data_IF_952381623296
#
_entry.id   IF_952381623296
#
_cell.length_a   1.000
_cell.length_b   1.000
_cell.length_c   1.000
_cell.angle_alpha   90.00
_cell.angle_beta   90.00
_cell.angle_gamma   90.00
#
_symmetry.space_group_name_H-M   'P 1'
#
loop_
_entity.id
_entity.type
_entity.pdbx_description
1 polymer ?
#
# COMPACT_ATOMS: atom_id res chain seq x y z
N UNK A 1 28.08 9.51 13.77
CA UNK A 1 27.24 9.32 14.42
C UNK A 1 25.76 9.71 13.37
N UNK A 2 24.98 8.81 13.26
CA UNK A 2 23.89 8.66 12.90
C UNK A 2 22.70 9.82 13.21
N UNK A 3 22.39 10.67 12.70
CA UNK A 3 21.48 11.65 13.59
C UNK A 3 19.77 11.28 12.51
N UNK A 4 19.13 11.04 13.69
CA UNK A 4 17.74 10.79 13.18
C UNK A 4 16.74 12.19 13.63
N UNK A 5 16.64 12.82 12.10
CA UNK A 5 15.94 13.74 12.61
C UNK A 5 14.39 13.62 12.51
N UNK A 6 13.88 12.87 12.08
CA UNK A 6 12.59 12.70 11.87
C UNK A 6 11.98 11.02 12.00
N UNK A 7 11.04 10.41 11.51
CA UNK A 7 10.28 8.98 11.91
C UNK A 7 9.49 8.69 10.54
N UNK A 8 9.91 7.39 10.31
CA UNK A 8 8.37 7.30 9.10
C UNK A 8 7.19 6.83 9.88
N UNK A 9 6.29 6.56 9.09
CA UNK A 9 4.57 6.23 9.79
C UNK A 9 4.22 5.11 9.40
N UNK A 10 3.59 4.17 9.64
CA UNK A 10 2.79 3.24 9.46
C UNK A 10 1.26 3.14 9.41
N UNK A 11 0.85 2.24 8.86
CA UNK A 11 -0.32 2.60 8.60
C UNK A 11 -1.68 2.28 9.92
N UNK A 12 -2.51 3.01 10.19
CA UNK A 12 -3.04 3.27 11.40
C UNK A 12 -2.66 3.61 12.30
N UNK A 13 -1.60 4.37 12.17
CA UNK A 13 -0.75 4.74 13.94
C UNK A 13 -1.73 6.25 14.03
N UNK A 14 -2.73 6.95 13.22
CA UNK A 14 -3.28 8.16 13.36
C UNK A 14 -3.01 9.14 13.02
N UNK A 15 -1.68 9.69 12.78
CA UNK A 15 -1.34 11.13 12.30
C UNK A 15 0.32 10.94 11.93
N UNK A 16 0.74 11.43 11.41
CA UNK A 16 1.76 12.17 10.33
C UNK A 16 2.94 12.41 11.76
N UNK A 17 3.77 11.71 12.02
CA UNK A 17 5.21 12.07 13.33
C UNK A 17 5.71 12.94 12.56
N UNK A 18 5.77 14.56 13.12
CA UNK A 18 6.68 15.28 13.26
C UNK A 18 7.20 16.01 14.53
N UNK A 19 8.48 15.63 14.41
CA UNK A 19 9.15 16.20 15.51
C UNK A 19 9.50 17.43 15.81
N UNK A 20 9.67 18.25 17.12
CA UNK A 20 9.92 19.60 17.12
C UNK A 20 10.70 19.81 16.67
N UNK A 21 11.26 20.85 15.94
CA UNK A 21 12.18 21.51 15.16
C UNK A 21 13.25 22.17 16.32
N UNK A 22 13.17 22.96 17.27
CA UNK A 22 13.99 23.43 18.71
C UNK A 22 14.98 22.35 19.01
N UNK A 23 13.56 21.48 19.22
CA UNK A 23 14.45 19.97 20.04
C UNK A 23 15.83 19.65 18.98
N UNK A 24 15.51 19.39 17.79
CA UNK A 24 16.33 19.01 17.03
C UNK A 24 17.77 19.78 16.40
N UNK A 25 17.10 20.96 16.60
CA UNK A 25 18.46 22.21 16.57
C UNK A 25 19.43 22.24 17.24
N UNK A 26 18.85 22.17 18.97
CA UNK A 26 19.60 21.83 19.79
C UNK A 26 20.32 20.94 19.76
N UNK A 27 19.80 19.76 19.22
CA UNK A 27 20.46 18.03 19.08
C UNK A 27 21.34 18.10 18.34
N UNK A 28 20.95 18.80 17.26
CA UNK A 28 22.14 18.47 16.34
C UNK A 28 23.76 19.77 16.61
N UNK A 29 23.20 21.01 17.04
CA UNK A 29 24.43 21.85 17.54
C UNK A 29 25.36 20.92 18.95
N UNK A 30 24.67 20.30 19.63
CA UNK A 30 25.28 19.54 21.03
C UNK A 30 26.11 18.70 19.90
N UNK A 31 25.62 18.14 18.95
CA UNK A 31 26.48 17.23 18.63
C UNK A 31 27.64 17.34 17.48
N UNK A 32 27.53 18.73 16.42
CA UNK A 32 28.43 19.21 15.92
C UNK A 32 29.65 19.85 16.92
N UNK A 33 29.29 20.34 18.09
CA UNK A 33 30.70 20.17 19.07
C UNK A 33 30.84 19.52 19.02
N UNK A 34 31.01 18.26 18.70
CA UNK A 34 31.41 16.46 19.67
C UNK A 34 32.01 16.21 18.17
N UNK A 35 31.82 16.24 17.23
CA UNK A 35 31.84 15.39 16.33
C UNK A 35 31.58 15.46 14.88
N UNK A 36 31.18 15.05 13.84
CA UNK A 36 30.96 15.11 12.83
C UNK A 36 29.35 14.24 12.78
N UNK A 37 28.54 14.57 12.05
CA UNK A 37 26.69 14.32 12.08
C UNK A 37 26.61 13.37 10.59
N UNK A 38 26.24 12.27 10.54
CA UNK A 38 25.44 11.83 9.25
C UNK A 38 23.80 11.88 9.43
N UNK A 39 23.44 12.45 8.60
CA UNK A 39 21.38 12.93 8.50
C UNK A 39 20.75 11.63 8.39
N UNK A 40 19.87 10.74 8.37
CA UNK A 40 19.02 9.73 8.52
C UNK A 40 17.60 10.39 9.24
N UNK A 41 16.59 10.82 7.85
CA UNK A 41 17.04 11.06 6.35
C UNK A 41 17.28 12.50 6.17
N UNK A 42 17.92 12.98 5.33
CA UNK A 42 18.07 13.82 4.85
C UNK A 42 16.97 14.18 3.37
N UNK A 43 16.72 13.39 2.91
CA UNK A 43 15.42 13.00 2.77
C UNK A 43 14.85 11.70 2.22
N UNK A 44 13.51 11.60 2.86
CA UNK A 44 13.11 10.14 2.85
C UNK A 44 12.51 9.33 1.83
N UNK A 45 11.77 10.31 0.50
CA UNK A 45 11.34 9.36 -0.35
C UNK A 45 10.20 8.80 -0.25
N UNK A 46 9.64 7.97 -1.31
CA UNK A 46 8.23 7.45 -1.63
C UNK A 46 8.74 5.84 -1.31
N UNK A 47 8.07 5.05 -1.10
CA UNK A 47 7.93 3.51 -1.40
C UNK A 47 6.92 3.15 -1.92
N UNK A 48 7.52 3.64 -3.12
CA UNK A 48 6.56 3.39 -4.39
C UNK A 48 6.26 1.69 -5.04
N UNK A 49 5.24 1.31 -5.44
CA UNK A 49 4.77 0.06 -5.78
C UNK A 49 4.47 -0.50 -4.58
N UNK A 50 4.93 -2.09 -4.16
CA UNK A 50 4.65 -2.70 -3.40
C UNK A 50 6.28 -2.48 -2.14
N UNK A 51 6.69 -1.81 -2.63
CA UNK A 51 8.38 -1.85 -2.03
C UNK A 51 8.32 -1.28 -0.22
N UNK A 52 7.34 -0.74 0.07
CA UNK A 52 7.14 -0.30 1.87
C UNK A 52 7.24 -1.86 2.26
N UNK A 53 8.03 -1.33 3.51
CA UNK A 53 8.79 -2.12 4.72
C UNK A 53 7.54 -2.30 5.88
N UNK A 54 8.50 -3.10 6.76
CA UNK A 54 7.13 -3.13 7.79
C UNK A 54 8.41 -3.05 9.29
N UNK A 55 7.80 -2.50 10.68
CA UNK A 55 8.34 -3.27 11.63
C UNK A 55 7.60 -4.41 12.53
N UNK A 56 7.85 -4.63 13.22
CA UNK A 56 7.34 -5.97 14.11
C UNK A 56 7.58 -5.76 15.17
N UNK A 57 6.30 -5.17 16.63
CA UNK A 57 6.20 -5.21 17.28
C UNK A 57 4.57 -6.39 18.22
N UNK A 58 5.57 -7.48 18.34
CA UNK A 58 4.07 -8.52 18.36
C UNK A 58 3.16 -8.51 17.35
N UNK A 59 2.93 -7.38 16.57
CA UNK A 59 1.95 -7.57 15.20
C UNK A 59 2.67 -6.30 14.40
N UNK A 60 2.59 -6.62 12.91
CA UNK A 60 2.70 -6.04 11.70
C UNK A 60 2.60 -4.24 11.89
N UNK A 61 3.57 -3.89 11.38
CA UNK A 61 3.59 -2.48 11.52
C UNK A 61 3.85 -2.02 10.02
N UNK A 62 3.07 -2.37 9.06
CA UNK A 62 3.79 -2.08 7.51
C UNK A 62 3.79 -0.52 7.56
N UNK A 63 4.76 0.12 6.36
CA UNK A 63 5.27 1.19 6.47
C UNK A 63 3.99 1.99 5.29
N UNK A 64 3.85 3.24 5.28
CA UNK A 64 2.59 4.01 4.58
C UNK A 64 3.90 4.53 3.24
N UNK A 65 3.03 4.76 2.34
CA UNK A 65 3.73 4.95 1.01
C UNK A 65 4.40 5.82 1.21
N UNK A 66 4.50 7.13 1.54
CA UNK A 66 4.70 8.21 1.52
C UNK A 66 6.41 7.71 2.86
N UNK A 67 7.51 7.90 2.50
CA UNK A 67 8.53 8.05 3.58
C UNK A 67 9.07 9.39 3.72
N UNK A 68 7.87 10.29 4.06
CA UNK A 68 8.75 11.74 4.32
C UNK A 68 9.42 12.31 5.17
N UNK A 69 9.38 11.45 6.46
CA UNK A 69 10.23 11.15 7.40
C UNK A 69 10.17 12.25 8.37
N UNK A 70 9.46 13.48 8.03
CA UNK A 70 9.65 14.71 8.97
C UNK A 70 11.11 15.29 8.13
N UNK A 71 11.52 14.97 7.42
CA UNK A 71 13.07 15.20 6.64
C UNK A 71 13.55 16.72 6.75
N UNK A 72 14.69 17.11 5.72
CA UNK A 72 14.68 18.65 5.47
C UNK A 72 14.54 18.98 4.51
N UNK A 73 14.21 18.01 3.57
CA UNK A 73 13.90 18.21 2.46
C UNK A 73 12.63 16.77 2.34
N UNK A 74 11.29 17.63 2.06
CA UNK A 74 9.82 16.82 1.71
C UNK A 74 10.12 15.95 0.93
N UNK A 75 9.35 14.92 0.64
CA UNK A 75 8.45 13.76 -0.12
C UNK A 75 8.78 13.87 -1.51
N UNK A 76 8.47 15.33 -2.26
CA UNK A 76 8.74 15.80 -3.18
C UNK A 76 10.22 16.74 -3.57
N UNK A 77 11.22 16.69 -2.42
CA UNK A 77 12.05 17.51 -2.48
C UNK A 77 12.29 19.21 -2.28
N UNK A 78 11.37 19.04 -1.96
CA UNK A 78 10.75 20.75 -1.24
C UNK A 78 11.30 21.00 -0.41
N UNK A 79 12.52 22.28 0.02
CA UNK A 79 13.28 22.83 0.96
C UNK A 79 11.85 23.33 1.69
N UNK A 80 12.42 22.72 3.07
CA UNK A 80 11.85 22.43 4.71
C UNK A 80 12.38 23.63 5.00
N UNK A 81 11.61 23.73 6.27
CA UNK A 81 11.57 25.09 7.46
C UNK A 81 13.00 24.07 8.54
N UNK A 82 12.82 23.21 8.88
CA UNK A 82 14.12 22.00 9.26
C UNK A 82 15.32 22.54 8.38
N UNK A 83 15.57 21.84 7.35
CA UNK A 83 16.55 22.37 6.53
C UNK A 83 17.05 23.91 6.50
N UNK A 84 16.18 24.90 6.47
CA UNK A 84 16.75 26.35 6.84
C UNK A 84 17.19 26.17 8.29
N UNK A 85 16.58 25.92 9.33
CA UNK A 85 17.17 26.22 10.90
C UNK A 85 18.67 25.06 10.57
N UNK A 86 18.75 23.70 10.21
CA UNK A 86 19.55 23.10 9.90
C UNK A 86 20.82 23.51 9.44
N UNK A 87 20.59 24.34 8.52
CA UNK A 87 21.69 25.33 7.60
C UNK A 87 22.04 26.42 8.55
N UNK A 88 21.71 27.27 9.51
CA UNK A 88 21.85 28.06 10.33
C UNK A 88 22.42 27.29 11.35
N UNK A 89 22.37 25.99 11.73
CA UNK A 89 23.04 25.46 12.99
C UNK A 89 24.37 25.32 12.30
N UNK A 90 24.59 24.58 10.95
CA UNK A 90 25.59 23.96 10.45
C UNK A 90 26.66 25.11 10.41
N UNK A 91 26.20 26.77 9.71
CA UNK A 91 26.93 28.00 9.52
C UNK A 91 27.57 27.92 10.56
N UNK A 92 27.52 27.94 11.81
CA UNK A 92 28.50 28.08 12.97
C UNK A 92 29.65 27.44 12.88
N UNK A 93 29.82 26.22 12.75
CA UNK A 93 30.85 25.10 12.52
C UNK A 93 31.67 25.29 11.23
N UNK A 94 31.02 25.73 10.14
CA UNK A 94 31.74 25.87 8.71
C UNK A 94 31.31 26.93 7.81
N UNK A 95 31.93 27.07 6.60
CA UNK A 95 31.37 27.87 5.61
C UNK A 95 30.18 27.11 4.82
N UNK A 96 29.31 27.09 4.54
CA UNK A 96 28.21 26.83 3.72
C UNK A 96 28.19 27.20 2.27
N UNK A 97 28.38 26.58 1.22
CA UNK A 97 28.57 27.26 -0.33
C UNK A 97 27.27 27.64 -0.46
N UNK A 98 27.35 28.30 -1.46
CA UNK A 98 25.71 28.87 -2.05
C UNK A 98 25.35 28.09 -3.40
N UNK A 99 24.29 27.34 -2.56
CA UNK A 99 23.55 26.55 -4.18
C UNK A 99 22.76 27.19 -4.84
N UNK A 100 22.60 27.55 -5.94
CA UNK A 100 21.71 28.00 -6.93
C UNK A 100 20.94 26.51 -7.03
N UNK A 101 19.80 26.54 -7.26
CA UNK A 101 18.74 25.68 -7.52
C UNK A 101 18.33 25.94 -9.26
N UNK A 102 18.73 25.38 -10.13
CA UNK A 102 18.67 25.23 -11.47
C UNK A 102 17.32 24.85 -12.10
N UNK A 103 16.85 24.13 -10.81
CA UNK A 103 15.71 23.21 -11.53
C UNK A 103 14.11 23.31 -10.13
N UNK A 104 13.22 24.50 -10.70
CA UNK A 104 12.60 24.60 -9.64
C UNK A 104 11.71 23.21 -9.64
N UNK A 105 11.21 22.87 -8.92
CA UNK A 105 10.03 21.76 -8.34
C UNK A 105 8.97 22.28 -8.78
N UNK A 106 8.05 21.55 -9.58
CA UNK A 106 6.79 22.75 -10.00
C UNK A 106 5.69 21.16 -9.65
N UNK A 107 4.83 22.20 -8.97
CA UNK A 107 3.68 21.34 -8.27
C UNK A 107 2.63 21.48 -9.26
N UNK A 108 1.63 21.13 -9.55
CA UNK A 108 0.50 21.28 -10.48
C UNK A 108 -0.92 20.48 -9.49
N UNK A 109 -1.97 21.17 -9.97
CA UNK A 109 -2.99 21.04 -9.52
C UNK A 109 -4.24 20.21 -10.97
N UNK A 110 -4.38 19.11 -11.14
CA UNK A 110 -5.40 18.88 -12.28
C UNK A 110 -6.45 18.61 -11.90
N UNK A 111 -6.80 18.72 -10.89
CA UNK A 111 -8.28 18.79 -10.32
C UNK A 111 -9.32 17.91 -10.42
N UNK A 112 -10.26 17.58 -10.09
CA UNK A 112 -11.11 16.14 -10.03
C UNK A 112 -11.59 15.45 -11.30
N UNK A 113 -11.06 14.18 -11.30
CA UNK A 113 -11.44 13.32 -12.56
C UNK A 113 -12.94 12.25 -12.04
N UNK A 114 -13.38 12.37 -13.25
CA UNK A 114 -14.50 11.36 -12.99
C UNK A 114 -14.15 9.85 -13.39
N UNK A 115 -14.57 8.64 -12.83
CA UNK A 115 -14.56 7.57 -13.02
C UNK A 115 -14.86 7.04 -14.93
N UNK A 116 -14.23 6.38 -15.49
CA UNK A 116 -14.80 6.28 -16.27
C UNK A 116 -15.09 4.37 -16.88
N UNK A 117 -14.07 4.04 -16.41
CA UNK A 117 -14.18 2.10 -16.69
C UNK A 117 -14.35 2.02 -15.32
N UNK A 118 -14.93 0.54 -14.82
CA UNK A 118 -14.78 0.13 -13.84
C UNK A 118 -14.77 -1.27 -13.97
N UNK A 119 -13.61 -2.49 -13.32
CA UNK A 119 -13.66 -3.78 -13.38
C UNK A 119 -14.20 -4.71 -12.55
N UNK A 120 -14.52 -5.56 -12.00
CA UNK A 120 -14.70 -6.63 -10.86
C UNK A 120 -13.52 -7.97 -10.62
N UNK A 121 -12.42 -7.67 -9.77
CA UNK A 121 -11.13 -8.08 -9.45
C UNK A 121 -12.02 -9.57 -10.13
N UNK A 122 -12.98 -10.29 -9.46
CA UNK A 122 -13.68 -11.75 -9.96
C UNK A 122 -13.67 -12.02 -11.09
N UNK A 123 -14.13 -11.04 -12.07
CA UNK A 123 -14.34 -11.05 -13.30
C UNK A 123 -13.62 -10.88 -14.25
N UNK A 124 -12.30 -10.50 -13.97
CA UNK A 124 -10.83 -9.76 -14.62
C UNK A 124 -10.15 -10.82 -14.42
N UNK A 125 -10.02 -11.71 -13.51
CA UNK A 125 -9.07 -12.59 -12.66
C UNK A 125 -8.83 -13.35 -14.04
N UNK A 126 -9.00 -14.00 -14.67
CA UNK A 126 -8.54 -14.60 -15.90
C UNK A 126 -7.61 -14.40 -16.64
N UNK A 127 -7.78 -12.99 -16.91
CA UNK A 127 -6.78 -11.96 -18.07
C UNK A 127 -5.63 -11.85 -16.90
N UNK A 128 -5.78 -11.40 -15.53
CA UNK A 128 -4.61 -11.29 -14.72
C UNK A 128 -4.08 -11.98 -14.22
N UNK A 129 -4.10 -13.41 -14.10
CA UNK A 129 -3.23 -14.71 -13.46
C UNK A 129 -3.91 -15.86 -13.96
N UNK A 130 -2.89 -16.87 -14.02
CA UNK A 130 -3.56 -18.49 -14.49
C UNK A 130 -3.28 -19.50 -13.07
N UNK A 131 -4.29 -19.86 -12.52
CA UNK A 131 -4.12 -20.40 -10.84
C UNK A 131 -3.49 -21.42 -11.23
N UNK A 132 -2.53 -21.79 -10.14
CA UNK A 132 -1.67 -22.65 -9.68
C UNK A 132 -2.69 -23.56 -8.48
N UNK A 133 -2.81 -25.15 -9.04
CA UNK A 133 -4.13 -26.06 -8.36
C UNK A 133 -3.54 -27.06 -7.68
N UNK A 134 -3.29 -27.07 -6.26
CA UNK A 134 -2.83 -27.77 -4.93
C UNK A 134 -3.59 -28.05 -4.30
N UNK A 135 -3.53 -29.50 -3.48
CA UNK A 135 -4.40 -30.07 -2.31
C UNK A 135 -4.17 -28.78 -1.35
N UNK A 136 -3.39 -28.31 -1.12
CA UNK A 136 -3.09 -27.38 0.27
C UNK A 136 -2.84 -26.18 -0.31
N UNK A 137 -2.76 -24.84 0.33
CA UNK A 137 -3.06 -23.61 -0.22
C UNK A 137 -1.34 -23.74 -0.23
N UNK A 138 -0.31 -22.76 -0.92
CA UNK A 138 0.91 -22.59 -0.89
C UNK A 138 0.98 -20.97 -0.27
N UNK A 139 1.93 -21.12 -0.11
CA UNK A 139 2.53 -19.41 0.35
C UNK A 139 3.01 -18.64 -0.91
N UNK A 140 3.02 -17.16 -0.93
CA UNK A 140 3.76 -16.39 -1.65
C UNK A 140 4.85 -16.81 -2.24
N UNK A 141 5.44 -17.54 -1.96
CA UNK A 141 7.17 -17.69 -1.70
C UNK A 141 7.35 -18.98 -2.61
N UNK A 142 6.15 -19.90 -1.82
CA UNK A 142 6.03 -21.23 -2.75
C UNK A 142 5.46 -21.16 -4.24
N UNK A 143 4.37 -20.34 -4.30
CA UNK A 143 4.22 -19.48 -6.02
C UNK A 143 4.71 -18.66 -6.29
N UNK A 144 6.24 -17.99 -6.01
CA UNK A 144 7.50 -17.38 -6.59
C UNK A 144 7.07 -16.37 -6.73
N UNK A 145 6.06 -15.84 -6.02
CA UNK A 145 5.68 -13.96 -5.89
C UNK A 145 6.13 -13.67 -4.22
N UNK A 146 6.93 -12.23 -4.85
CA UNK A 146 7.44 -11.48 -3.48
C UNK A 146 6.58 -9.93 -2.97
N UNK A 147 5.74 -10.18 -3.56
CA UNK A 147 4.50 -9.06 -2.88
C UNK A 147 2.79 -8.97 -3.64
N UNK A 148 2.52 -8.09 -3.01
CA UNK A 148 1.10 -8.28 -3.71
C UNK A 148 0.07 -8.57 -3.44
N UNK A 149 -0.81 -9.47 -4.18
CA UNK A 149 -1.70 -9.90 -3.74
C UNK A 149 -1.86 -11.09 -4.12
N UNK A 150 -2.60 -12.75 -3.40
CA UNK A 150 -2.66 -13.71 -3.98
C UNK A 150 -4.77 -14.24 -3.75
N UNK A 151 -5.55 -14.57 -4.67
CA UNK A 151 -6.25 -15.26 -4.34
C UNK A 151 -6.52 -16.64 -4.44
N UNK A 152 -6.92 -17.03 -3.10
CA UNK A 152 -7.12 -18.42 -2.79
C UNK A 152 -8.84 -18.62 -3.61
N UNK A 153 -8.62 -19.68 -4.27
CA UNK A 153 -10.43 -20.37 -4.48
C UNK A 153 -10.42 -21.79 -4.09
N UNK A 154 -11.39 -22.00 -3.72
CA UNK A 154 -12.26 -23.29 -2.82
C UNK A 154 -13.28 -23.73 -2.99
N UNK A 155 -14.07 -24.85 -3.59
CA UNK A 155 -15.42 -25.26 -3.69
C UNK A 155 -15.44 -25.74 -2.40
N UNK A 156 -17.09 -25.52 -1.29
CA UNK A 156 -17.03 -26.33 -0.38
C UNK A 156 -18.32 -27.11 -1.08
N UNK A 157 -18.13 -28.36 -0.35
CA UNK A 157 -19.23 -29.29 -0.76
C UNK A 157 -20.09 -29.87 0.13
N UNK A 158 -19.91 -29.06 1.69
CA UNK A 158 -19.89 -29.98 2.99
C UNK A 158 -21.32 -29.20 3.78
N UNK A 159 -22.16 -29.01 3.19
CA UNK A 159 -23.52 -28.02 3.54
C UNK A 159 -23.34 -26.67 3.30
N UNK A 160 -24.55 -26.19 3.68
CA UNK A 160 -24.50 -24.53 3.26
C UNK A 160 -23.82 -23.73 4.92
N UNK A 161 -24.07 -24.12 6.04
CA UNK A 161 -23.97 -24.11 6.82
C UNK A 161 -22.53 -23.89 7.47
N UNK A 162 -21.62 -22.97 7.79
CA UNK A 162 -20.11 -22.88 8.08
C UNK A 162 -20.15 -22.35 9.15
N UNK A 163 -19.43 -23.24 10.62
CA UNK A 163 -19.72 -22.55 11.72
C UNK A 163 -18.50 -22.05 11.76
N UNK A 164 -16.68 -22.63 10.85
CA UNK A 164 -16.04 -22.04 11.30
C UNK A 164 -15.13 -22.32 10.24
N UNK A 165 -14.60 -20.97 9.73
CA UNK A 165 -13.51 -21.10 8.96
C UNK A 165 -12.40 -20.42 9.65
N UNK A 166 -11.23 -21.03 9.30
CA UNK A 166 -10.07 -20.56 10.66
C UNK A 166 -9.21 -20.37 9.22
N UNK A 167 -8.11 -19.45 9.26
CA UNK A 167 -6.79 -19.40 8.83
C UNK A 167 -5.66 -20.01 9.44
N UNK A 168 -5.19 -20.87 9.43
CA UNK A 168 -3.22 -21.37 10.10
C UNK A 168 -2.08 -20.70 9.07
N UNK A 169 -1.49 -19.95 9.91
CA UNK A 169 0.03 -19.61 9.29
C UNK A 169 -1.08 -18.07 8.05
N UNK A 170 -1.96 -17.45 8.14
CA UNK A 170 -1.53 -16.73 7.26
C UNK A 170 -1.05 -15.34 7.59
N UNK A 171 -1.13 -14.81 6.45
CA UNK A 171 -0.29 -13.04 6.45
C UNK A 171 -0.25 -12.26 5.07
N UNK A 172 -0.62 -11.22 5.39
CA UNK A 172 -0.72 -10.11 6.41
C UNK A 172 -1.94 -9.75 6.42
N UNK A 173 -3.08 -9.92 5.36
CA UNK A 173 -4.38 -9.02 5.85
C UNK A 173 -5.24 -10.45 4.73
N UNK A 174 -6.38 -10.62 5.31
CA UNK A 174 -7.06 -11.63 4.49
C UNK A 174 -8.47 -11.14 4.28
N UNK A 175 -9.28 -11.18 3.15
CA UNK A 175 -10.55 -10.74 2.69
C UNK A 175 -10.93 -11.92 2.55
N UNK A 176 -12.26 -12.53 3.52
CA UNK A 176 -13.13 -13.33 2.67
C UNK A 176 -14.40 -13.54 1.99
N UNK A 177 -14.47 -14.08 0.96
CA UNK A 177 -15.78 -14.00 0.65
C UNK A 177 -16.35 -15.43 0.53
N UNK A 178 -18.18 -16.05 0.81
CA UNK A 178 -18.71 -16.53 0.59
C UNK A 178 -19.51 -16.23 -0.82
N UNK A 179 -19.85 -17.19 -1.37
CA UNK A 179 -20.19 -16.82 -2.62
C UNK A 179 -20.31 -15.69 -3.41
N UNK A 180 -19.26 -15.15 -3.57
CA UNK A 180 -19.17 -13.45 -3.87
C UNK A 180 -19.66 -12.44 -3.09
N UNK A 181 -19.89 -12.83 -1.72
CA UNK A 181 -20.08 -11.81 -0.66
C UNK A 181 -19.16 -11.75 0.58
N UNK A 182 -18.65 -10.71 0.54
CA UNK A 182 -17.61 -10.36 2.11
C UNK A 182 -18.78 -11.12 2.82
N UNK A 183 -17.39 -11.66 3.66
CA UNK A 183 -18.06 -12.18 5.14
C UNK A 183 -17.20 -12.07 5.95
N UNK A 184 -15.85 -11.31 5.76
CA UNK A 184 -14.75 -11.26 6.91
C UNK A 184 -13.76 -10.63 6.31
N UNK A 185 -12.42 -9.74 7.06
CA UNK A 185 -11.76 -9.06 6.63
C UNK A 185 -10.98 -9.27 8.52
N UNK A 186 -9.57 -9.69 7.97
CA UNK A 186 -8.94 -10.17 9.23
C UNK A 186 -7.51 -9.97 9.01
N UNK A 187 -6.50 -8.68 9.89
CA UNK A 187 -5.45 -7.93 9.59
C UNK A 187 -4.31 -9.75 10.47
N UNK A 188 -2.99 -9.29 10.41
CA UNK A 188 -2.53 -9.95 11.33
C UNK A 188 -2.33 -10.64 12.21
N UNK A 189 -3.06 -9.73 13.38
CA UNK A 189 -3.07 -10.43 14.85
C UNK A 189 -4.21 -10.58 14.92
N UNK A 190 -5.64 -10.96 14.08
CA UNK A 190 -6.45 -11.42 14.24
C UNK A 190 -6.80 -12.62 12.64
N UNK A 191 -5.23 -13.51 12.77
CA UNK A 191 -5.51 -14.09 11.39
C UNK A 191 -6.66 -15.53 11.84
N UNK A 192 -6.10 -15.56 12.97
CA UNK A 192 -6.49 -16.63 13.36
C UNK A 192 -7.54 -17.04 13.89
N UNK A 193 -8.45 -15.57 13.52
CA UNK A 193 -9.86 -15.84 14.38
C UNK A 193 -10.40 -16.36 13.58
N UNK A 194 -11.57 -16.94 14.48
CA UNK A 194 -13.33 -18.35 13.92
C UNK A 194 -13.82 -17.52 12.99
N UNK A 195 -14.33 -17.48 11.45
CA UNK A 195 -15.44 -16.96 11.48
C UNK A 195 -16.74 -18.08 10.60
N UNK A 196 -18.00 -17.95 11.32
CA UNK A 196 -18.99 -18.53 10.43
C UNK A 196 -20.04 -17.71 9.08
N UNK A 197 -20.06 -18.62 8.34
CA UNK A 197 -21.03 -17.69 7.73
C UNK A 197 -21.60 -19.35 6.67
N UNK A 198 -22.69 -18.57 6.10
CA UNK A 198 -23.59 -19.04 4.90
C UNK A 198 -23.31 -19.03 3.68
N UNK A 199 -23.70 -20.56 2.99
CA UNK A 199 -23.84 -20.09 1.62
C UNK A 199 -24.79 -20.36 0.96
N UNK A 200 -24.79 -19.66 -0.31
CA UNK A 200 -25.89 -20.29 -0.81
C UNK A 200 -26.77 -21.21 -0.99
N UNK A 201 -26.18 -22.38 -1.24
CA UNK A 201 -26.75 -23.60 -1.75
C UNK A 201 -25.45 -24.65 -0.99
N UNK A 202 -26.14 -25.81 -0.80
CA UNK A 202 -25.21 -26.85 -0.35
C UNK A 202 -23.87 -26.87 -0.90
N UNK A 203 -23.32 -26.21 -2.45
CA UNK A 203 -21.93 -26.25 -2.16
C UNK A 203 -22.01 -24.98 -2.58
N UNK A 204 -20.95 -24.42 -2.80
CA UNK A 204 -20.54 -22.89 -2.90
C UNK A 204 -19.22 -22.42 -2.78
N UNK A 205 -18.46 -21.18 -2.92
CA UNK A 205 -17.14 -20.85 -3.09
C UNK A 205 -16.74 -20.19 -2.16
N UNK A 206 -15.46 -20.53 -1.57
CA UNK A 206 -15.13 -19.53 -0.71
C UNK A 206 -14.21 -18.86 -1.02
N UNK A 207 -13.64 -17.70 -1.38
CA UNK A 207 -12.29 -16.79 -1.77
C UNK A 207 -11.93 -16.15 -0.59
N UNK A 208 -10.28 -16.04 -0.92
CA UNK A 208 -9.60 -15.59 0.14
C UNK A 208 -8.53 -14.83 -0.19
N UNK A 209 -8.91 -13.36 -0.25
CA UNK A 209 -7.56 -12.14 -0.71
C UNK A 209 -6.82 -12.19 -0.18
N UNK A 210 -5.61 -12.74 -0.20
CA UNK A 210 -4.33 -12.33 1.04
C UNK A 210 -3.50 -10.88 0.06
N UNK A 211 -3.32 -10.26 1.11
CA UNK A 211 -2.49 -9.32 0.82
C UNK A 211 -1.14 -9.29 1.88
N UNK A 212 -0.08 -9.00 1.05
CA UNK A 212 1.37 -8.71 1.66
C UNK A 212 1.13 -7.12 1.86
N UNK A 213 1.45 -7.23 3.49
CA UNK A 213 1.55 -5.56 3.52
C UNK A 213 2.65 -5.12 3.76
N UNK A 214 4.10 -5.31 3.73
CA UNK A 214 5.17 -5.23 3.50
C UNK A 214 5.83 -6.61 4.18
N UNK A 215 7.45 -6.66 4.42
CA UNK A 215 8.26 -7.62 4.58
C UNK A 215 8.94 -6.96 5.94
N UNK A 216 8.79 -7.21 7.01
CA UNK A 216 10.10 -7.00 8.14
C UNK A 216 11.00 -6.54 8.06
N UNK A 217 11.71 -5.33 8.22
CA UNK A 217 12.92 -4.72 7.49
C UNK A 217 14.25 -4.77 9.19
N UNK A 218 13.50 -4.78 9.91
CA UNK A 218 14.13 -4.73 11.30
C UNK A 218 13.54 -5.97 12.25
N UNK A 219 14.65 -6.41 13.16
CA UNK A 219 14.69 -7.28 14.04
C UNK A 219 14.51 -8.78 13.90
N UNK A 220 14.01 -9.80 14.59
CA UNK A 220 14.37 -11.12 14.46
C UNK A 220 13.31 -11.76 13.28
N UNK A 221 12.18 -11.14 13.20
CA UNK A 221 11.03 -11.69 12.54
C UNK A 221 11.68 -11.40 10.85
N UNK A 222 12.60 -10.70 10.20
CA UNK A 222 13.46 -10.86 9.31
C UNK A 222 13.13 -12.01 8.07
N UNK A 223 14.14 -12.91 8.38
CA UNK A 223 14.24 -14.43 8.30
C UNK A 223 13.01 -15.28 8.29
N UNK A 224 12.07 -14.78 9.19
CA UNK A 224 10.69 -15.63 9.58
C UNK A 224 9.35 -15.54 8.48
N UNK A 225 9.47 -14.61 7.77
CA UNK A 225 8.21 -14.41 7.28
C UNK A 225 8.01 -15.16 6.27
N UNK A 226 6.80 -15.52 6.03
CA UNK A 226 5.93 -16.26 4.92
C UNK A 226 4.27 -15.34 4.89
N UNK A 227 4.21 -14.82 3.48
CA UNK A 227 3.21 -14.39 2.90
C UNK A 227 2.47 -15.32 2.49
N UNK A 228 0.86 -15.11 2.28
CA UNK A 228 0.25 -15.85 2.23
C UNK A 228 -0.55 -17.10 3.12
N UNK A 229 -1.12 -17.92 2.76
CA UNK A 229 -1.25 -19.34 3.63
C UNK A 229 -0.30 -20.11 3.41
N UNK A 230 0.00 -20.29 4.87
CA UNK A 230 1.40 -21.34 4.92
C UNK A 230 0.83 -22.59 5.65
N UNK A 231 -0.13 -22.56 5.92
CA UNK A 231 -0.69 -23.72 6.93
C UNK A 231 -1.94 -24.73 6.57
N UNK A 232 -2.42 -23.86 6.04
CA UNK A 232 -3.85 -24.54 5.52
C UNK A 232 -5.40 -23.35 5.88
N UNK A 233 -6.29 -24.10 5.92
CA UNK A 233 -7.66 -23.45 5.77
C UNK A 233 -8.57 -25.01 6.51
N UNK A 234 -8.72 -24.48 7.59
CA UNK A 234 -9.56 -25.33 8.37
C UNK A 234 -11.05 -24.60 8.03
N UNK A 235 -12.00 -25.20 8.05
CA UNK A 235 -13.81 -25.48 7.73
C UNK A 235 -14.66 -26.75 8.38
N UNK A 236 -14.99 -26.20 9.43
CA UNK A 236 -15.99 -26.72 10.57
C UNK A 236 -14.86 -27.79 11.08
N UNK A 237 -13.42 -27.24 11.34
CA UNK A 237 -12.41 -28.06 12.25
C UNK A 237 -11.99 -29.30 11.49
N UNK A 238 -12.00 -29.08 10.45
CA UNK A 238 -11.41 -29.74 9.17
C UNK A 238 -10.20 -29.22 8.43
N UNK A 239 -9.25 -29.34 7.70
CA UNK A 239 -8.31 -29.04 6.42
C UNK A 239 -9.29 -29.36 5.40
N UNK A 240 -9.33 -28.11 4.78
CA UNK A 240 -10.05 -27.77 3.39
C UNK A 240 -8.93 -28.18 2.30
N UNK A 241 -9.15 -28.57 1.80
CA UNK A 241 -8.47 -29.89 0.30
C UNK A 241 -9.13 -28.83 -0.85
N UNK A 242 -8.39 -28.67 -2.01
CA UNK A 242 -8.49 -28.04 -3.29
C UNK A 242 -8.59 -27.17 -3.48
N UNK A 243 -7.49 -26.40 -3.55
CA UNK A 243 -7.35 -24.94 -4.09
C UNK A 243 -6.58 -24.47 -5.52
N UNK A 244 -7.27 -23.40 -5.92
CA UNK A 244 -6.80 -22.72 -6.91
C UNK A 244 -6.18 -21.14 -6.64
N UNK A 245 -5.28 -21.40 -6.80
CA UNK A 245 -4.59 -20.13 -6.24
C UNK A 245 -4.10 -19.27 -7.53
N UNK A 246 -4.44 -17.82 -7.25
CA UNK A 246 -4.21 -16.76 -8.39
C UNK A 246 -3.10 -16.04 -7.76
N UNK A 247 -2.26 -15.58 -8.29
CA UNK A 247 -0.70 -14.75 -7.91
C UNK A 247 -1.09 -13.87 -8.64
N UNK A 248 -1.28 -12.73 -7.91
CA UNK A 248 -1.76 -11.07 -8.38
C UNK A 248 -0.98 -9.92 -7.99
N UNK A 249 0.65 -10.53 -8.27
CA UNK A 249 1.90 -9.23 -8.18
C UNK A 249 1.42 -8.02 -9.10
N UNK A 250 0.45 -8.13 -10.01
CA UNK A 250 -0.04 -6.73 -10.49
C UNK A 250 0.88 -6.26 -11.25
N UNK A 251 1.97 -6.62 -12.21
CA UNK A 251 3.17 -6.18 -12.30
C UNK A 251 3.07 -5.45 -13.91
N UNK A 252 1.63 -5.97 -14.83
CA UNK A 252 1.39 -5.44 -15.85
C UNK A 252 -0.21 -5.36 -15.72
N UNK A 253 -0.44 -4.00 -15.24
CA UNK A 253 -1.92 -3.59 -15.11
C UNK A 253 -2.99 -3.56 -16.04
N UNK A 254 -2.04 -3.35 -17.66
CA UNK A 254 -2.78 -3.51 -18.76
C UNK A 254 -3.25 -4.92 -18.79
N UNK A 255 -3.47 -5.59 -18.27
CA UNK A 255 -4.19 -6.91 -18.33
C UNK A 255 -5.58 -6.53 -17.67
N UNK A 256 -6.21 -5.90 -17.08
CA UNK A 256 -6.99 -5.60 -16.58
C UNK A 256 -8.32 -5.31 -17.73
N UNK A 257 -9.25 -6.36 -17.44
CA UNK A 257 -10.72 -6.32 -19.00
C UNK A 257 -11.19 -5.34 -18.54
N UNK A 258 -11.33 -4.10 -18.71
CA UNK A 258 -12.75 -3.00 -18.36
C UNK A 258 -14.10 -3.48 -19.57
N UNK A 259 -14.09 -4.28 -20.30
CA UNK A 259 -15.41 -4.90 -21.10
C UNK A 259 -15.66 -6.05 -19.97
N UNK A 260 -15.52 -6.33 -19.00
CA UNK A 260 -15.95 -7.07 -17.80
C UNK A 260 -16.93 -6.38 -17.08
N UNK A 261 -17.81 -7.45 -16.37
CA UNK A 261 -18.58 -7.01 -15.14
C UNK A 261 -18.26 -6.27 -14.11
N UNK A 262 -18.53 -5.83 -13.19
CA UNK A 262 -18.35 -5.16 -11.69
C UNK A 262 -19.62 -5.00 -10.94
N UNK A 263 -19.32 -5.26 -10.27
CA UNK A 263 -20.23 -5.42 -8.56
C UNK A 263 -19.70 -4.44 -7.59
N UNK A 264 -20.32 -3.45 -7.02
CA UNK A 264 -20.01 -3.11 -5.78
C UNK A 264 -20.29 -3.68 -4.50
N UNK A 265 -19.50 -3.33 -3.96
CA UNK A 265 -19.23 -4.44 -2.49
C UNK A 265 -17.82 -5.41 -2.83
N UNK A 266 -17.82 -5.17 -3.89
CA UNK A 266 -16.25 -6.45 -3.79
C UNK A 266 -15.27 -5.07 -4.76
N UNK A 267 -14.38 -6.07 -4.79
CA UNK A 267 -12.78 -5.78 -4.54
C UNK A 267 -12.69 -5.50 -6.77
N UNK A 268 -12.41 -3.83 -6.72
CA UNK A 268 -12.35 -3.69 -8.28
C UNK A 268 -11.56 -3.02 -8.32
N UNK A 269 -11.00 -2.50 -9.75
CA UNK A 269 -10.60 -1.92 -10.49
C UNK A 269 -11.20 -0.65 -10.94
N UNK A 270 -10.91 0.43 -10.98
CA UNK A 270 -11.18 1.69 -11.27
C UNK A 270 -10.10 2.55 -12.25
N UNK A 271 -10.72 3.51 -13.07
CA UNK A 271 -9.91 3.94 -14.59
C UNK A 271 -10.21 5.05 -14.51
N UNK A 272 -9.42 6.06 -14.55
CA UNK A 272 -9.89 7.77 -14.50
C UNK A 272 -8.73 8.11 -15.87
N UNK A 273 -9.12 9.18 -16.82
CA UNK A 273 -8.02 9.49 -17.60
C UNK A 273 -7.94 11.11 -17.57
N UNK A 274 -7.05 11.67 -17.54
CA UNK A 274 -6.65 13.11 -17.60
C UNK A 274 -6.03 13.81 -18.99
N UNK A 275 -5.59 15.15 -19.44
CA UNK A 275 -4.93 15.26 -19.80
C UNK A 275 -4.07 16.25 -19.33
N UNK A 276 -2.89 16.20 -18.95
CA UNK A 276 -1.69 17.18 -18.87
C UNK A 276 -1.32 18.21 -19.90
N UNK A 277 -1.54 19.69 -20.11
CA UNK A 277 -1.06 20.30 -20.61
C UNK A 277 0.49 20.44 -21.15
N UNK A 278 1.10 20.76 -19.26
CA UNK A 278 2.16 20.82 -19.18
C UNK A 278 2.43 19.55 -17.89
N UNK A 279 3.79 18.78 -17.50
CA UNK A 279 3.70 18.13 -16.22
C UNK A 279 4.25 19.07 -15.28
N UNK A 280 4.05 18.24 -14.08
CA UNK A 280 4.51 18.85 -12.32
C UNK A 280 4.01 17.65 -11.45
N UNK A 281 4.58 18.20 -11.01
CA UNK A 281 4.35 16.83 -9.31
C UNK A 281 2.96 17.33 -8.78
N UNK A 282 2.33 15.89 -8.26
CA UNK A 282 0.75 16.20 -7.95
C UNK A 282 0.85 14.95 -6.99
N UNK A 283 -0.39 15.50 -6.14
CA UNK A 283 -1.04 14.77 -4.92
C UNK A 283 -2.17 14.27 -5.26
N UNK A 284 -2.68 12.61 -5.52
CA UNK A 284 -3.25 12.46 -5.70
C UNK A 284 -3.93 11.93 -4.17
N UNK A 285 -5.37 12.24 -3.99
CA UNK A 285 -6.83 12.43 -2.81
C UNK A 285 -7.14 11.28 -3.90
N UNK A 286 -7.31 10.19 -2.66
CA UNK A 286 -8.06 9.38 -2.65
C UNK A 286 -9.28 8.95 -1.73
N UNK A 287 -9.70 10.07 -1.05
CA UNK A 287 -10.32 10.00 -0.11
C UNK A 287 -11.84 9.47 -0.30
N UNK A 288 -12.38 8.35 0.54
CA UNK A 288 -13.52 7.67 -0.03
C UNK A 288 -13.33 6.34 0.10
N UNK A 289 -12.38 6.00 -0.90
CA UNK A 289 -11.68 4.60 -0.80
C UNK A 289 -10.96 4.15 -0.06
N UNK A 290 -11.21 2.80 0.76
CA UNK A 290 -11.11 1.87 1.50
C UNK A 290 -9.55 1.57 1.37
N UNK A 291 -9.07 0.54 0.65
CA UNK A 291 -7.35 -0.12 0.22
C UNK A 291 -7.66 -0.65 -0.82
N UNK A 292 -6.23 -0.15 -1.08
CA UNK A 292 -5.41 -0.44 -2.51
C UNK A 292 -4.42 -0.45 -2.74
N UNK A 293 -4.01 -0.51 -4.22
CA UNK A 293 -3.13 0.60 -4.56
C UNK A 293 -3.00 1.55 -5.72
N UNK A 294 -2.37 2.19 -6.44
CA UNK A 294 -2.51 2.66 -7.70
C UNK A 294 -1.60 2.90 -8.57
N UNK A 295 -1.87 2.87 -10.03
CA UNK A 295 -1.11 3.06 -11.23
C UNK A 295 -1.06 4.31 -11.65
N UNK A 296 -0.61 4.70 -12.01
CA UNK A 296 -0.18 5.99 -12.96
C UNK A 296 0.40 5.52 -14.17
N UNK A 297 0.12 5.78 -15.51
CA UNK A 297 0.49 5.30 -16.69
C UNK A 297 1.31 4.03 -16.71
N UNK A 298 0.57 2.82 -16.24
CA UNK A 298 1.31 1.33 -15.79
C UNK A 298 2.35 1.48 -14.69
N UNK A 299 2.53 2.34 -13.93
CA UNK A 299 3.36 2.23 -13.10
C UNK A 299 2.60 2.26 -11.72
N UNK A 300 3.04 1.31 -11.19
CA UNK A 300 2.55 1.16 -9.37
C UNK A 300 3.18 2.19 -8.77
N UNK A 301 2.29 3.51 -7.70
CA UNK A 301 2.86 4.61 -7.25
C UNK A 301 2.56 4.20 -5.88
N UNK A 302 2.56 2.93 -5.22
CA UNK A 302 2.22 2.70 -4.14
C UNK A 302 0.98 2.01 -3.45
N UNK A 303 0.71 2.13 -2.31
CA UNK A 303 -0.49 1.44 -1.38
C UNK A 303 -1.50 2.75 -0.79
N UNK A 304 -2.77 2.99 -0.67
CA UNK A 304 -3.15 3.44 -0.01
C UNK A 304 -4.27 2.71 0.96
N UNK A 305 -4.60 3.23 1.87
CA UNK A 305 -5.82 2.76 2.86
C UNK A 305 -6.27 3.95 3.68
N UNK A 306 -7.81 3.90 4.16
CA UNK A 306 -8.30 5.36 5.15
C UNK A 306 -7.91 5.25 6.41
N UNK A 307 -7.20 4.02 6.83
CA UNK A 307 -6.70 3.54 8.36
C UNK A 307 -5.73 5.29 8.48
N UNK A 308 -4.95 5.71 7.41
CA UNK A 308 -4.33 6.88 7.50
C UNK A 308 -3.00 6.33 7.78
N UNK A 309 -2.04 7.41 7.87
CA UNK A 309 -2.26 8.66 8.05
C UNK A 309 -2.37 9.55 7.32
N UNK A 310 -1.67 9.04 5.95
CA UNK A 310 -1.29 9.35 4.32
C UNK A 310 -2.65 9.25 4.23
N UNK A 311 -2.96 10.43 3.35
CA UNK A 311 -4.39 10.52 2.54
C UNK A 311 -4.03 10.74 1.03
N UNK A 312 -2.86 11.38 0.50
CA UNK A 312 -2.27 11.79 -0.63
C UNK A 312 -1.05 10.89 -1.36
N UNK A 313 -1.25 10.50 -1.97
CA UNK A 313 -0.35 9.58 -2.76
C UNK A 313 0.37 10.67 -3.59
N UNK A 314 2.07 11.13 -3.88
CA UNK A 314 2.78 11.61 -4.55
C UNK A 314 2.65 10.69 -5.57
N UNK A 315 2.94 11.96 -7.03
CA UNK A 315 2.71 11.45 -8.25
C UNK A 315 4.04 12.58 -9.15
N UNK A 316 5.18 11.56 -8.79
CA UNK A 316 6.29 12.69 -9.66
C UNK A 316 6.20 12.79 -10.43
N UNK A 317 6.50 14.30 -11.31
CA UNK A 317 5.75 15.00 -12.75
C UNK A 317 6.79 14.19 -14.01
N UNK A 318 7.64 13.56 -13.60
CA UNK A 318 8.30 12.40 -14.75
C UNK A 318 7.68 11.61 -15.25
N UNK A 319 6.87 10.63 -14.23
CA UNK A 319 5.62 9.81 -14.77
C UNK A 319 4.34 10.33 -15.65
N UNK A 320 4.52 11.57 -15.63
CA UNK A 320 3.38 12.24 -16.72
C UNK A 320 3.40 12.29 -18.02
N UNK A 321 2.84 12.53 -18.73
CA UNK A 321 3.22 13.07 -20.09
C UNK A 321 2.44 13.96 -20.32
N UNK A 322 3.08 14.83 -21.00
CA UNK A 322 1.94 16.07 -21.90
C UNK A 322 0.98 15.04 -22.95
N UNK A 323 -0.38 15.67 -22.54
CA UNK A 323 -1.54 15.01 -23.04
C UNK A 323 -2.48 13.89 -22.26
N UNK A 324 -2.74 12.79 -22.68
CA UNK A 324 -3.47 12.01 -21.59
C UNK A 324 -2.81 11.18 -20.92
N UNK A 325 -3.13 11.04 -19.77
CA UNK A 325 -2.48 10.04 -18.48
C UNK A 325 -3.38 9.26 -18.07
N UNK A 326 -2.95 8.10 -17.50
CA UNK A 326 -4.22 6.64 -17.30
C UNK A 326 -3.98 6.84 -15.82
N UNK A 327 -5.15 6.87 -14.82
CA UNK A 327 -4.85 6.42 -13.33
C UNK A 327 -5.70 4.92 -13.26
N UNK A 328 -5.03 4.09 -13.07
CA UNK A 328 -5.76 2.91 -12.60
C UNK A 328 -5.55 2.44 -11.04
N UNK A 329 -6.91 2.45 -10.34
CA UNK A 329 -7.22 2.31 -8.56
C UNK A 329 -7.67 0.95 -8.72
N UNK A 330 -6.78 0.28 -8.28
CA UNK A 330 -7.29 -1.44 -7.13
C UNK A 330 -7.82 -0.90 -6.07
N UNK A 331 -8.82 -1.25 -5.71
CA UNK A 331 -9.56 -1.19 -4.56
C UNK A 331 -9.98 -3.00 -4.17
N UNK A 332 -9.61 -2.98 -2.62
CA UNK A 332 -9.94 -4.25 -2.07
C UNK A 332 -11.22 -4.35 -0.84
N UNK A 333 -11.79 -3.61 -0.29
CA UNK A 333 -12.75 -3.23 0.64
C UNK A 333 -14.51 -3.35 0.34
N UNK A 334 -14.08 -3.06 -1.45
CA UNK A 334 -15.47 -3.07 -2.11
C UNK A 334 -16.07 -1.18 -1.77
N UNK A 335 -15.68 -0.44 -1.42
CA UNK A 335 -15.81 0.77 -1.43
C UNK A 335 -15.82 1.24 -2.94
N UNK A 336 -17.16 2.37 -3.11
CA UNK A 336 -17.41 2.59 -4.69
C UNK A 336 -17.50 4.08 -4.06
N UNK A 337 -16.54 4.76 -5.15
CA UNK A 337 -15.83 6.40 -5.44
C UNK A 337 -16.16 6.56 -6.69
N UNK A 338 -16.88 7.38 -6.98
CA UNK A 338 -17.16 7.53 -8.49
C UNK A 338 -15.96 9.31 -9.08
N UNK A 339 -15.34 9.58 -8.12
CA UNK A 339 -14.05 10.66 -8.14
C UNK A 339 -12.75 10.45 -7.45
N UNK A 340 -11.65 11.07 -7.73
CA UNK A 340 -10.54 11.58 -7.23
C UNK A 340 -9.82 12.86 -7.67
N UNK A 341 -8.71 13.11 -7.23
CA UNK A 341 -8.36 14.65 -6.77
C UNK A 341 -7.15 14.74 -7.02
N UNK A 342 -6.45 15.69 -8.06
CA UNK A 342 -5.15 15.90 -8.41
C UNK A 342 -4.78 17.14 -7.68
N UNK A 343 -4.14 17.41 -6.65
CA UNK A 343 -3.54 18.52 -6.10
C UNK A 343 -2.18 18.71 -6.06
N UNK A 344 -2.40 20.27 -5.79
CA UNK A 344 -0.59 20.35 -5.86
C UNK A 344 0.08 20.43 -4.30
N UNK A 345 -0.51 19.53 -3.51
CA UNK A 345 -0.16 20.18 -1.92
C UNK A 345 -0.18 18.94 -1.46
N UNK A 346 0.40 18.39 -0.64
CA UNK A 346 0.43 16.75 0.05
C UNK A 346 -0.30 16.81 1.26
N UNK A 347 -0.93 15.55 1.67
CA UNK A 347 -1.44 15.76 2.56
C UNK A 347 -1.40 13.88 3.34
N UNK A 348 -0.58 13.81 4.84
CA UNK A 348 0.38 12.84 4.97
C UNK A 348 -0.39 12.35 6.19
N UNK A 349 -1.54 13.48 6.85
CA UNK A 349 -2.52 13.25 8.05
C UNK A 349 -2.01 13.86 8.98
#
# INVERSE_FOLDING_TARGET
>A
MEFWDGWFDHWGQGEHKVVGLEDHRKSLEDMLNRGHVNFYMFHGGTNFGFMNGSNYDGKLLPDVTSYDYDAPLSEDGQITEKYLEFQKVISKFREIPEVEFTTPITRKSYGTLQVQEKAGLFDTLDTLSTPVREAMPLSMEELGQNYGYVLYRSTITRGKEIRSCEIRGGADRAILFADGKQVDIRNDYEMDRTTGFELENEQGNLDILMENMGRVNYGPEIELQKKGITHGVLVNGTFHMGWDMYPLPLEDISKVDFARDYEEGLPAFYKFTFDAGETGDTFLDVTGFGKGCVFVNGKNIGRFWEAGPQRRLYIPGPLLREGTNEIILFETDGKSVETICLMDTPDLG
#
